data_IF_301698270139
#
_entry.id   IF_301698270139
#
_cell.length_a   1.000
_cell.length_b   1.000
_cell.length_c   1.000
_cell.angle_alpha   90.00
_cell.angle_beta   90.00
_cell.angle_gamma   90.00
#
_symmetry.space_group_name_H-M   'P 1'
#
loop_
_entity.id
_entity.type
_entity.pdbx_description
1 polymer ?
#
# COMPACT_ATOMS: atom_id res chain seq x y z
N UNK A 1 -9.11 -7.60 -2.97
CA UNK A 1 -10.84 -8.33 -3.04
C UNK A 1 -11.11 -9.44 -3.73
N UNK A 2 -12.03 -10.42 -3.76
CA UNK A 2 -12.57 -11.43 -4.18
C UNK A 2 -13.68 -11.38 -5.23
N UNK A 3 -13.94 -9.85 -5.21
CA UNK A 3 -14.81 -9.23 -6.33
C UNK A 3 -14.65 -9.13 -7.97
N UNK A 4 -15.26 -9.47 -8.45
CA UNK A 4 -15.45 -9.15 -9.73
C UNK A 4 -15.39 -7.33 -10.51
N UNK A 5 -14.56 -7.09 -11.15
CA UNK A 5 -14.48 -5.83 -11.79
C UNK A 5 -15.54 -5.66 -12.56
N UNK A 6 -16.72 -4.69 -11.97
CA UNK A 6 -17.85 -4.20 -12.86
C UNK A 6 -17.87 -3.13 -14.26
N UNK A 7 -18.15 -3.10 -15.01
CA UNK A 7 -18.30 -1.68 -15.52
C UNK A 7 -18.81 -0.77 -15.08
N UNK A 8 -18.76 0.46 -16.07
CA UNK A 8 -19.24 1.60 -14.87
C UNK A 8 -21.10 1.90 -14.66
N UNK A 9 -21.58 1.37 -15.67
CA UNK A 9 -22.76 1.04 -15.90
C UNK A 9 -23.82 -0.03 -14.66
N UNK A 10 -23.16 -1.05 -14.54
CA UNK A 10 -22.68 -2.41 -13.83
C UNK A 10 -22.80 -1.86 -12.25
N UNK A 11 -21.97 -1.07 -12.27
CA UNK A 11 -21.34 -0.40 -11.00
C UNK A 11 -22.67 0.33 -10.29
N UNK A 12 -23.24 1.34 -11.47
CA UNK A 12 -24.49 2.20 -11.00
C UNK A 12 -25.63 1.46 -10.92
N UNK A 13 -26.02 0.53 -11.63
CA UNK A 13 -26.72 -0.70 -11.48
C UNK A 13 -27.16 -1.08 -10.23
N UNK A 14 -26.40 -1.92 -10.03
CA UNK A 14 -26.00 -2.73 -8.93
C UNK A 14 -26.38 -2.25 -8.15
N UNK A 15 -25.69 -1.02 -7.81
CA UNK A 15 -25.70 0.10 -6.32
C UNK A 15 -27.21 0.43 -5.85
N UNK A 16 -28.13 0.52 -7.31
CA UNK A 16 -29.65 1.13 -7.26
C UNK A 16 -29.92 -0.17 -7.09
N UNK A 17 -29.90 -1.49 -7.21
CA UNK A 17 -30.43 -2.80 -7.26
C UNK A 17 -30.46 -3.13 -5.58
N UNK A 18 -29.00 -2.46 -5.06
CA UNK A 18 -29.46 -2.68 -3.51
C UNK A 18 -29.76 -1.62 -2.91
N UNK A 19 -29.99 -0.17 -3.00
CA UNK A 19 -30.89 0.34 -2.35
C UNK A 19 -31.83 -0.56 -2.50
N UNK A 20 -32.87 -0.76 -3.97
CA UNK A 20 -34.07 -0.77 -3.87
C UNK A 20 -34.54 -1.95 -3.28
N UNK A 21 -33.75 -3.26 -2.84
CA UNK A 21 -33.99 -4.22 -2.24
C UNK A 21 -34.08 -3.89 -0.98
N UNK A 22 -33.33 -2.92 -0.24
CA UNK A 22 -33.44 -2.56 0.99
C UNK A 22 -34.39 -1.26 1.51
N UNK A 23 -34.52 -0.39 0.48
CA UNK A 23 -36.02 0.18 0.73
C UNK A 23 -37.38 -0.46 0.51
N UNK A 24 -38.30 -0.20 1.43
CA UNK A 24 -39.67 -0.39 0.99
C UNK A 24 -39.72 -0.19 -0.20
N UNK A 25 -40.11 -0.90 -1.30
CA UNK A 25 -40.28 0.11 -2.79
C UNK A 25 -41.61 0.39 -3.17
N UNK A 26 -42.71 -0.03 -2.14
CA UNK A 26 -44.21 0.28 -1.93
C UNK A 26 -43.90 1.96 -1.27
N UNK A 27 -43.37 2.27 -0.51
CA UNK A 27 -43.24 3.60 -0.20
C UNK A 27 -42.97 4.62 -0.70
N UNK A 28 -42.76 4.33 -2.08
CA UNK A 28 -41.87 5.38 -2.74
C UNK A 28 -43.59 5.94 -3.73
N UNK A 29 -43.02 7.01 -4.10
CA UNK A 29 -44.70 7.71 -5.33
C UNK A 29 -44.94 7.00 -6.42
N UNK A 30 -45.78 6.93 -7.01
CA UNK A 30 -46.36 5.46 -7.88
C UNK A 30 -45.39 5.87 -9.04
N UNK A 31 -45.13 6.84 -9.45
CA UNK A 31 -44.33 6.86 -10.63
C UNK A 31 -42.85 6.46 -10.36
N UNK A 32 -42.38 6.55 -9.10
CA UNK A 32 -40.74 6.31 -9.23
C UNK A 32 -41.14 4.53 -9.05
N UNK A 33 -42.15 3.91 -7.94
CA UNK A 33 -42.18 2.60 -8.37
C UNK A 33 -42.40 1.48 -10.10
N UNK A 34 -43.17 2.26 -10.58
CA UNK A 34 -42.76 1.79 -12.05
C UNK A 34 -41.42 1.67 -12.70
N UNK A 35 -40.40 2.84 -12.42
CA UNK A 35 -39.07 2.90 -12.70
C UNK A 35 -38.44 1.98 -12.18
N UNK A 36 -38.44 1.21 -10.59
CA UNK A 36 -37.74 0.92 -10.20
C UNK A 36 -37.80 -0.46 -10.39
N UNK A 37 -39.70 -0.57 -10.63
CA UNK A 37 -39.40 -2.06 -11.14
C UNK A 37 -38.52 -2.61 -12.85
N UNK A 38 -38.21 -1.86 -13.44
CA UNK A 38 -37.68 -1.92 -14.05
C UNK A 38 -35.87 -2.32 -14.18
N UNK A 39 -35.65 -1.27 -12.79
CA UNK A 39 -34.26 -1.53 -12.72
C UNK A 39 -33.91 -2.65 -11.29
N UNK A 40 -34.93 -3.32 -11.35
CA UNK A 40 -35.37 -4.47 -10.11
C UNK A 40 -34.91 -6.06 -10.97
N UNK A 41 -34.68 -5.97 -12.21
CA UNK A 41 -34.40 -6.90 -13.06
C UNK A 41 -33.35 -7.77 -12.98
N UNK A 42 -33.17 -9.06 -13.52
CA UNK A 42 -31.83 -9.66 -13.22
C UNK A 42 -30.80 -8.97 -14.08
N UNK A 43 -31.82 -9.08 -15.30
CA UNK A 43 -30.69 -8.32 -16.80
C UNK A 43 -30.63 -6.82 -16.74
N UNK A 44 -31.64 -6.21 -16.35
CA UNK A 44 -30.56 -4.49 -16.15
C UNK A 44 -29.92 -4.15 -16.26
N UNK A 45 -28.54 -5.08 -15.35
CA UNK A 45 -27.17 -4.09 -15.69
C UNK A 45 -26.71 -4.95 -17.05
N UNK A 46 -27.23 -6.36 -17.57
CA UNK A 46 -26.81 -6.85 -18.66
C UNK A 46 -27.11 -6.22 -20.62
N UNK A 47 -28.23 -5.33 -19.99
CA UNK A 47 -29.00 -4.70 -21.33
C UNK A 47 -27.83 -3.75 -22.45
N UNK A 48 -26.80 -3.04 -21.62
CA UNK A 48 -25.91 -2.44 -21.90
C UNK A 48 -24.90 -2.95 -22.60
N UNK A 49 -24.48 -4.35 -22.45
CA UNK A 49 -22.84 -4.31 -23.55
C UNK A 49 -23.70 -5.02 -25.06
N UNK A 50 -24.74 -4.44 -25.61
CA UNK A 50 -25.46 -4.75 -26.85
C UNK A 50 -26.04 -3.59 -27.25
N UNK A 51 -25.89 -2.41 -26.48
CA UNK A 51 -26.17 -0.97 -27.07
C UNK A 51 -24.38 -0.02 -27.58
N UNK A 52 -25.22 0.48 -28.66
CA UNK A 52 -24.43 1.48 -29.25
C UNK A 52 -24.07 2.64 -28.31
N UNK A 53 -23.12 3.64 -28.62
CA UNK A 53 -23.00 4.50 -28.01
C UNK A 53 -23.70 5.53 -27.35
N UNK A 54 -24.33 5.60 -28.14
CA UNK A 54 -25.97 6.82 -28.01
C UNK A 54 -26.84 6.05 -27.39
N UNK A 55 -27.42 5.33 -27.28
CA UNK A 55 -28.30 4.26 -26.75
C UNK A 55 -27.65 3.90 -24.95
N UNK A 56 -26.12 3.56 -24.73
CA UNK A 56 -25.39 3.45 -23.37
C UNK A 56 -25.39 5.49 -22.61
N UNK A 57 -25.56 6.45 -23.88
CA UNK A 57 -25.42 7.86 -23.13
C UNK A 57 -26.86 7.71 -22.74
N UNK A 58 -27.66 7.75 -23.14
CA UNK A 58 -29.15 7.54 -22.87
C UNK A 58 -29.01 6.89 -21.69
N UNK A 59 -29.39 5.64 -21.89
CA UNK A 59 -29.51 4.68 -20.53
C UNK A 59 -28.23 5.52 -18.92
N UNK A 60 -27.14 6.09 -19.42
CA UNK A 60 -26.72 6.58 -17.94
C UNK A 60 -27.45 7.63 -17.03
N UNK A 61 -28.17 8.79 -18.77
CA UNK A 61 -28.70 9.68 -18.79
C UNK A 61 -30.21 9.47 -17.93
N UNK A 62 -30.62 8.38 -17.81
CA UNK A 62 -31.94 8.20 -17.78
C UNK A 62 -31.83 7.24 -16.08
N UNK A 63 -30.76 6.55 -15.92
CA UNK A 63 -30.73 6.50 -14.66
C UNK A 63 -29.96 7.16 -13.67
N UNK A 64 -29.26 8.17 -14.16
CA UNK A 64 -29.09 9.35 -13.53
C UNK A 64 -29.72 9.84 -12.71
N UNK A 65 -30.79 10.92 -13.63
CA UNK A 65 -32.20 11.59 -13.05
C UNK A 65 -32.72 10.72 -12.08
N UNK A 66 -33.06 9.29 -12.45
CA UNK A 66 -33.73 8.19 -11.51
C UNK A 66 -33.28 8.42 -10.29
N UNK A 67 -31.99 8.01 -10.08
CA UNK A 67 -31.12 7.95 -8.97
C UNK A 67 -31.04 9.72 -7.89
N UNK A 68 -31.37 10.53 -8.86
CA UNK A 68 -31.46 12.05 -8.28
C UNK A 68 -32.69 12.19 -7.72
N UNK A 69 -33.59 12.01 -8.48
CA UNK A 69 -35.31 11.84 -7.50
C UNK A 69 -35.69 10.73 -6.42
N UNK A 70 -35.04 9.86 -6.73
CA UNK A 70 -34.79 8.98 -5.55
C UNK A 70 -34.42 9.63 -3.91
N UNK A 71 -32.86 10.10 -4.62
CA UNK A 71 -31.84 10.67 -3.44
C UNK A 71 -32.64 11.91 -2.72
N UNK A 72 -33.87 12.93 -3.27
CA UNK A 72 -34.01 14.24 -3.34
C UNK A 72 -35.57 13.34 -1.77
N UNK A 73 -36.00 12.46 -1.87
CA UNK A 73 -37.14 12.14 -0.84
C UNK A 73 -36.59 11.09 0.40
N UNK A 74 -35.05 10.95 0.45
CA UNK A 74 -34.48 10.10 1.51
C UNK A 74 -32.85 10.33 2.03
N UNK A 75 -33.46 10.79 3.31
CA UNK A 75 -32.22 10.78 4.07
C UNK A 75 -30.76 9.72 4.26
N UNK A 76 -29.88 9.93 4.40
CA UNK A 76 -28.36 9.00 4.37
C UNK A 76 -28.43 7.93 5.65
N UNK A 77 -29.49 8.11 6.75
CA UNK A 77 -29.52 7.14 7.74
C UNK A 77 -29.56 5.56 7.13
N UNK A 78 -30.41 5.30 5.95
CA UNK A 78 -29.81 4.15 5.46
C UNK A 78 -28.62 3.61 5.18
N UNK A 79 -27.59 2.97 5.25
CA UNK A 79 -26.30 2.39 4.60
C UNK A 79 -26.61 2.48 2.88
N UNK A 80 -27.64 2.02 3.12
CA UNK A 80 -28.08 2.04 0.94
C UNK A 80 -27.87 2.86 0.46
N UNK A 81 -28.34 3.88 1.19
CA UNK A 81 -28.80 4.63 0.54
C UNK A 81 -27.30 5.98 0.42
N UNK A 82 -26.73 5.73 1.75
CA UNK A 82 -25.27 6.43 1.36
C UNK A 82 -24.64 5.80 0.68
N UNK A 83 -24.42 4.92 0.31
CA UNK A 83 -23.65 3.93 -0.73
C UNK A 83 -24.08 4.87 -1.74
N UNK A 84 -25.58 4.82 -2.19
CA UNK A 84 -26.33 5.33 -3.56
C UNK A 84 -25.87 6.66 -3.67
N UNK A 85 -26.22 7.36 -3.12
CA UNK A 85 -25.76 8.78 -2.83
C UNK A 85 -23.96 9.05 -3.12
N UNK A 86 -22.83 8.27 -2.30
CA UNK A 86 -21.72 8.24 -2.60
C UNK A 86 -21.27 8.20 -4.18
N UNK A 87 -22.33 6.91 -4.32
CA UNK A 87 -22.19 6.60 -5.95
C UNK A 87 -22.59 7.57 -7.44
N UNK A 88 -23.77 8.12 -7.04
CA UNK A 88 -24.07 9.14 -7.32
C UNK A 88 -22.88 10.21 -7.52
N UNK A 89 -22.72 10.88 -6.70
CA UNK A 89 -21.58 11.63 -5.98
C UNK A 89 -20.33 11.81 -7.20
N UNK A 90 -19.59 10.62 -7.06
CA UNK A 90 -18.47 10.13 -7.90
C UNK A 90 -18.83 10.17 -9.47
N UNK A 91 -19.58 9.59 -10.04
CA UNK A 91 -20.39 9.09 -11.12
C UNK A 91 -21.10 10.52 -11.92
N UNK A 92 -21.43 10.92 -11.10
CA UNK A 92 -22.58 12.38 -11.68
C UNK A 92 -21.81 13.43 -11.15
N UNK A 93 -22.54 14.64 -12.50
CA UNK A 93 -22.60 15.95 -11.71
C UNK A 93 -23.78 16.91 -11.94
N UNK A 94 -24.49 17.58 -11.44
CA UNK A 94 -25.76 18.40 -11.80
C UNK A 94 -25.12 19.36 -12.65
N UNK A 95 -25.96 19.56 -14.43
CA UNK A 95 -25.90 20.77 -15.36
C UNK A 95 -27.07 20.51 -15.10
N UNK A 96 -27.72 22.21 -15.23
CA UNK A 96 -28.97 22.49 -15.46
C UNK A 96 -30.17 21.56 -14.86
N UNK A 97 -29.96 21.13 -13.79
CA UNK A 97 -30.76 20.35 -12.91
C UNK A 97 -30.86 18.84 -13.18
N UNK A 98 -29.98 18.51 -14.64
CA UNK A 98 -29.95 17.11 -15.09
C UNK A 98 -28.35 16.56 -14.61
N UNK A 99 -28.61 15.44 -14.03
CA UNK A 99 -27.64 14.37 -14.13
C UNK A 99 -26.78 14.00 -15.50
N UNK A 100 -25.52 14.43 -14.98
CA UNK A 100 -24.57 14.57 -16.17
C UNK A 100 -23.43 13.11 -16.13
N UNK A 101 -23.33 12.21 -16.47
CA UNK A 101 -21.94 11.42 -16.79
C UNK A 101 -20.82 12.57 -16.37
N UNK A 102 -19.95 11.92 -15.07
CA UNK A 102 -18.65 12.18 -15.18
C UNK A 102 -17.83 12.04 -16.10
N UNK A 103 -16.71 12.51 -16.47
CA UNK A 103 -15.60 12.07 -17.73
C UNK A 103 -14.73 11.17 -16.34
N UNK A 104 -14.88 9.76 -17.36
CA UNK A 104 -13.76 8.78 -16.59
C UNK A 104 -12.65 9.34 -15.99
N UNK A 105 -11.58 10.42 -16.65
CA UNK A 105 -10.51 10.97 -16.33
C UNK A 105 -10.63 11.92 -14.84
N UNK A 106 -11.64 12.11 -14.33
CA UNK A 106 -11.81 13.36 -13.31
C UNK A 106 -12.75 12.00 -12.01
N UNK A 107 -12.49 10.78 -12.49
CA UNK A 107 -12.97 10.20 -11.83
C UNK A 107 -12.40 9.74 -10.64
N UNK A 108 -12.27 9.82 -9.58
CA UNK A 108 -11.51 8.97 -8.45
C UNK A 108 -10.72 8.46 -8.37
N UNK A 109 -9.04 7.93 -8.02
CA UNK A 109 -8.82 6.41 -7.65
C UNK A 109 -9.80 5.50 -6.45
N UNK A 110 -10.00 6.24 -5.68
CA UNK A 110 -10.87 6.08 -4.22
C UNK A 110 -12.57 6.20 -4.42
N UNK A 111 -12.57 5.73 -5.46
CA UNK A 111 -13.60 5.95 -5.83
C UNK A 111 -14.52 4.03 -5.74
N UNK A 112 -15.78 4.29 -5.61
CA UNK A 112 -16.23 3.07 -5.48
C UNK A 112 -16.25 1.91 -6.29
N UNK A 113 -15.63 0.73 -6.49
CA UNK A 113 -15.58 -0.22 -7.31
C UNK A 113 -16.82 -1.39 -7.62
N UNK A 114 -17.01 -1.67 -6.40
CA UNK A 114 -18.37 -2.33 -5.92
C UNK A 114 -18.94 -2.29 -5.04
N UNK A 115 -20.30 -2.15 -5.00
CA UNK A 115 -20.97 -1.98 -3.89
C UNK A 115 -21.17 -3.11 -2.74
N UNK A 116 -20.36 -4.17 -3.30
CA UNK A 116 -20.12 -5.72 -2.68
C UNK A 116 -19.27 -5.01 -1.63
N UNK A 117 -18.11 -4.19 -1.85
CA UNK A 117 -16.90 -3.97 -1.16
C UNK A 117 -16.75 -3.03 -1.62
N UNK A 118 -17.66 -1.79 -1.17
CA UNK A 118 -17.46 -0.22 -0.98
C UNK A 118 -15.73 0.26 -0.45
N UNK A 119 -15.18 -0.57 0.31
CA UNK A 119 -13.97 0.09 0.91
C UNK A 119 -12.69 -0.15 0.12
N UNK A 120 -13.19 -1.34 -1.30
CA UNK A 120 -12.13 -1.81 -1.99
C UNK A 120 -11.74 -1.12 -3.29
N UNK A 121 -10.73 -0.13 -3.29
CA UNK A 121 -10.32 0.51 -3.82
C UNK A 121 -9.83 0.46 -5.14
N UNK A 122 -8.88 1.01 -5.91
CA UNK A 122 -8.50 0.74 -7.05
C UNK A 122 -6.58 0.85 -7.73
N UNK A 123 -6.38 0.59 -7.66
CA UNK A 123 -4.44 1.04 -8.09
C UNK A 123 -3.87 0.10 -9.21
N UNK A 124 -3.48 1.08 -10.00
CA UNK A 124 -2.16 0.47 -11.34
C UNK A 124 -1.00 0.99 -10.80
N UNK A 125 -0.48 -0.54 -10.41
CA UNK A 125 1.54 -0.30 -10.35
C UNK A 125 2.05 -1.42 -11.31
N UNK A 126 2.97 -0.56 -11.96
CA UNK A 126 3.45 -1.70 -12.99
C UNK A 126 2.16 -2.48 -14.11
N UNK A 127 1.60 -1.68 -14.76
CA UNK A 127 0.16 -2.05 -15.39
C UNK A 127 -0.40 -3.35 -14.79
N UNK A 128 0.40 -3.48 -13.66
CA UNK A 128 -0.68 -4.29 -12.57
C UNK A 128 -2.05 -3.55 -12.00
N UNK A 129 -3.25 -3.81 -12.51
CA UNK A 129 -4.66 -3.57 -11.71
C UNK A 129 -4.71 -4.50 -10.88
N UNK A 130 -4.46 -3.49 -9.39
CA UNK A 130 -4.91 -4.00 -8.39
C UNK A 130 -6.11 -3.74 -7.74
N UNK A 131 -7.54 -4.40 -7.28
CA UNK A 131 -8.34 -3.34 -6.58
C UNK A 131 -8.33 -4.75 -4.87
N UNK A 132 -8.79 -3.67 -4.41
CA UNK A 132 -8.95 -3.78 -2.71
C UNK A 132 -8.07 -2.98 -2.09
N UNK A 133 -7.08 -3.85 -1.37
CA UNK A 133 -6.67 -3.59 0.22
C UNK A 133 -4.92 -3.51 0.18
N UNK A 134 -4.01 -2.51 0.17
CA UNK A 134 -2.84 -2.77 1.15
C UNK A 134 -2.47 -3.24 2.41
N UNK A 135 -1.76 -4.31 2.47
CA UNK A 135 -1.44 -4.63 3.46
C UNK A 135 0.36 -4.15 4.03
N UNK A 136 0.70 -3.31 5.41
CA UNK A 136 2.02 -2.96 5.45
C UNK A 136 2.42 -4.24 6.41
N UNK A 137 3.10 -4.65 6.68
CA UNK A 137 3.82 -5.48 7.75
C UNK A 137 5.45 -5.15 8.38
N UNK A 138 5.82 -4.40 9.60
CA UNK A 138 6.91 -4.54 10.35
C UNK A 138 7.14 -5.61 11.20
N UNK A 139 8.70 -5.66 10.80
CA UNK A 139 9.29 -6.83 12.10
C UNK A 139 10.32 -6.59 12.18
N UNK A 140 10.98 -6.95 13.33
CA UNK A 140 12.63 -6.84 14.28
C UNK A 140 13.32 -7.78 13.43
N UNK A 141 14.36 -6.83 13.08
CA UNK A 141 15.72 -7.76 12.45
C UNK A 141 16.95 -7.94 13.57
N UNK A 142 17.18 -8.39 13.64
CA UNK A 142 18.16 -9.21 14.49
C UNK A 142 18.93 -10.45 14.36
N UNK A 143 20.33 -10.42 14.48
CA UNK A 143 21.13 -11.84 13.57
C UNK A 143 20.68 -13.16 14.80
N UNK A 144 20.62 -13.10 15.69
CA UNK A 144 20.52 -14.24 16.80
C UNK A 144 18.95 -14.38 17.42
N UNK A 145 17.98 -13.65 17.10
CA UNK A 145 16.82 -13.41 17.36
C UNK A 145 15.60 -13.86 16.94
N UNK A 146 14.25 -14.00 16.48
CA UNK A 146 13.65 -14.13 15.97
C UNK A 146 12.85 -13.13 15.58
N UNK A 147 12.99 -12.79 14.29
CA UNK A 147 12.22 -11.83 13.51
C UNK A 147 10.54 -11.76 14.26
N UNK A 148 10.35 -10.31 15.07
CA UNK A 148 8.92 -10.51 15.50
C UNK A 148 8.11 -9.88 14.88
N UNK A 149 7.04 -9.94 14.05
CA UNK A 149 6.05 -8.62 13.37
C UNK A 149 5.53 -7.62 14.66
N UNK A 150 6.02 -6.42 14.72
CA UNK A 150 5.49 -5.47 15.55
C UNK A 150 4.56 -4.34 15.07
N UNK A 151 4.18 -4.10 13.46
CA UNK A 151 3.48 -3.45 13.60
C UNK A 151 2.47 -4.29 11.97
N UNK A 152 1.05 -4.31 12.29
CA UNK A 152 0.71 -4.57 10.96
C UNK A 152 -0.22 -3.50 10.55
N UNK A 153 -0.74 -3.05 9.03
CA UNK A 153 -1.20 -1.53 8.76
C UNK A 153 -1.74 -2.03 7.55
N UNK A 154 -3.10 -1.95 7.32
CA UNK A 154 -3.97 -2.59 6.22
C UNK A 154 -4.96 -1.78 6.23
N UNK A 155 -5.01 -0.56 4.68
CA UNK A 155 -5.85 0.08 4.21
C UNK A 155 -5.85 -0.19 2.62
N UNK A 156 -6.54 1.01 2.15
CA UNK A 156 -7.34 0.62 0.97
C UNK A 156 -6.47 1.10 0.25
N UNK A 157 -6.16 0.61 -1.76
CA UNK A 157 -5.07 0.15 -2.47
C UNK A 157 -4.53 1.67 -2.72
N UNK A 158 -5.11 2.50 -2.62
CA UNK A 158 -4.93 4.10 -3.44
C UNK A 158 -3.59 4.24 -2.10
N UNK A 159 -3.97 3.80 -1.21
CA UNK A 159 -2.88 4.05 -0.12
C UNK A 159 -0.99 4.06 -0.33
N UNK A 160 -0.85 5.19 -0.31
CA UNK A 160 0.97 4.98 -0.64
C UNK A 160 1.51 4.26 0.56
N UNK A 161 2.37 3.77 -0.36
CA UNK A 161 3.24 3.00 0.47
C UNK A 161 4.43 3.61 1.80
N UNK A 162 4.85 4.94 1.22
CA UNK A 162 5.55 5.61 2.16
C UNK A 162 4.57 5.93 3.11
N UNK A 163 3.40 6.11 3.36
CA UNK A 163 2.55 6.87 4.51
C UNK A 163 2.59 5.76 5.69
N UNK A 164 2.90 4.32 5.27
CA UNK A 164 2.80 3.50 6.34
C UNK A 164 3.83 3.56 7.79
N UNK A 165 5.26 4.49 7.07
CA UNK A 165 6.26 4.32 8.04
C UNK A 165 6.39 4.83 9.36
N UNK A 166 5.88 5.90 9.39
CA UNK A 166 5.50 6.59 10.86
C UNK A 166 5.19 6.28 11.81
N UNK A 167 3.49 5.50 11.34
CA UNK A 167 2.89 4.64 12.49
C UNK A 167 3.43 3.64 12.63
N UNK A 168 4.20 3.20 11.81
CA UNK A 168 4.79 1.30 11.62
C UNK A 168 5.93 1.52 12.73
N UNK A 169 6.83 3.09 12.77
CA UNK A 169 7.40 2.92 13.74
C UNK A 169 6.78 3.35 15.14
N UNK A 170 6.17 4.08 15.61
CA UNK A 170 5.58 4.29 16.71
C UNK A 170 4.93 3.31 17.70
N UNK A 171 4.52 2.40 16.57
CA UNK A 171 4.08 0.71 16.85
C UNK A 171 4.84 0.20 17.26
N UNK A 172 5.84 -0.21 16.84
CA UNK A 172 7.44 -1.00 16.97
C UNK A 172 7.68 -0.32 18.03
N UNK A 173 7.97 0.69 18.39
CA UNK A 173 8.54 1.36 19.62
C UNK A 173 7.61 1.24 20.75
N UNK A 174 6.28 1.22 20.85
CA UNK A 174 5.35 1.38 21.46
C UNK A 174 5.28 -0.22 21.86
N UNK A 175 5.27 -1.39 21.03
CA UNK A 175 5.65 -2.76 21.33
C UNK A 175 6.86 -3.25 22.15
N UNK A 176 7.62 -2.64 21.70
CA UNK A 176 8.67 -3.28 22.31
C UNK A 176 9.53 -1.99 23.26
N UNK A 177 8.90 -0.99 23.46
CA UNK A 177 9.33 0.00 24.09
C UNK A 177 10.78 0.12 24.08
N UNK A 178 11.39 0.17 23.24
CA UNK A 178 12.62 0.29 22.42
C UNK A 178 12.51 1.25 21.37
N UNK A 179 13.35 2.74 21.52
CA UNK A 179 13.92 3.69 20.24
C UNK A 179 14.33 2.56 18.80
N UNK A 180 13.86 3.53 18.15
CA UNK A 180 14.38 2.36 16.76
C UNK A 180 15.61 3.25 16.18
N UNK A 181 16.17 2.84 16.16
CA UNK A 181 18.22 2.89 15.90
C UNK A 181 18.09 3.17 13.73
N UNK A 182 17.88 1.97 13.36
CA UNK A 182 17.86 1.45 11.91
C UNK A 182 16.56 0.77 11.48
N UNK A 183 15.68 1.41 10.56
CA UNK A 183 14.88 1.10 9.55
C UNK A 183 15.22 0.71 8.17
N UNK A 184 14.79 -0.55 7.92
CA UNK A 184 15.25 -0.85 6.65
C UNK A 184 13.41 -1.09 5.81
N UNK A 185 14.24 -0.58 4.53
CA UNK A 185 12.68 -0.62 3.82
C UNK A 185 12.74 -0.68 2.36
N UNK A 186 11.62 -0.81 1.34
CA UNK A 186 11.80 -0.34 0.57
C UNK A 186 12.10 1.45 -0.44
N UNK A 187 12.38 1.09 -1.62
CA UNK A 187 12.62 2.66 -2.02
C UNK A 187 11.48 3.36 -1.85
N UNK A 188 10.84 2.98 -2.39
CA UNK A 188 9.26 3.33 -2.48
C UNK A 188 8.89 4.70 -0.92
N UNK A 189 9.80 3.97 0.22
CA UNK A 189 9.84 4.58 1.60
C UNK A 189 10.45 6.25 1.33
N UNK A 190 11.13 6.25 0.56
CA UNK A 190 12.21 7.27 -0.10
C UNK A 190 11.53 8.64 0.02
N UNK A 191 10.39 9.41 0.81
CA UNK A 191 9.50 10.72 0.74
C UNK A 191 10.21 11.71 1.66
N UNK A 192 10.66 12.40 0.71
CA UNK A 192 10.64 13.61 1.53
C UNK A 192 10.55 13.83 3.03
N UNK A 193 9.01 13.81 3.45
CA UNK A 193 8.81 13.69 4.92
C UNK A 193 9.18 12.40 5.78
N UNK A 194 9.29 11.22 4.66
CA UNK A 194 10.10 10.12 5.50
C UNK A 194 11.53 10.38 6.27
N UNK A 195 11.92 10.80 5.26
CA UNK A 195 13.39 11.27 6.07
C UNK A 195 13.58 12.31 7.00
N UNK A 196 12.75 13.26 6.50
CA UNK A 196 12.74 14.70 7.48
C UNK A 196 12.32 14.11 8.78
N UNK A 197 11.06 12.89 9.11
CA UNK A 197 11.11 12.60 10.39
C UNK A 197 12.12 11.25 10.49
N UNK A 198 12.93 10.89 10.02
CA UNK A 198 13.84 9.79 10.29
C UNK A 198 14.80 10.78 10.97
N UNK A 199 15.51 12.12 10.14
CA UNK A 199 16.27 13.44 10.80
C UNK A 199 16.09 13.84 12.34
N UNK A 200 14.35 14.10 12.49
CA UNK A 200 13.96 14.15 13.72
C UNK A 200 13.99 13.53 14.88
N UNK A 201 13.80 12.15 14.43
CA UNK A 201 13.51 10.64 15.44
C UNK A 201 14.65 10.06 15.67
N UNK A 202 15.36 10.94 17.16
CA UNK A 202 16.27 10.25 17.72
C UNK A 202 17.67 9.36 16.88
N UNK A 203 17.92 10.20 16.03
CA UNK A 203 18.80 9.64 14.92
C UNK A 203 18.52 8.31 14.19
N UNK A 204 17.03 8.17 14.22
CA UNK A 204 17.06 6.84 13.48
C UNK A 204 17.42 6.90 11.37
N UNK A 205 18.34 5.75 11.18
CA UNK A 205 18.61 5.75 9.95
C UNK A 205 18.25 4.84 9.36
N UNK A 206 17.57 5.45 8.07
CA UNK A 206 16.53 5.57 6.68
C UNK A 206 17.34 4.50 6.30
N UNK A 207 17.90 3.23 5.82
CA UNK A 207 18.32 2.61 5.37
C UNK A 207 17.11 1.74 4.04
N UNK A 208 17.05 2.18 3.07
CA UNK A 208 16.64 1.83 1.92
C UNK A 208 17.04 1.03 0.81
N UNK A 209 16.61 0.11 0.29
CA UNK A 209 17.18 -0.89 -1.27
C UNK A 209 17.28 -0.14 -2.13
N UNK A 210 18.15 -0.27 -3.25
CA UNK A 210 18.08 0.14 -4.30
C UNK A 210 17.59 0.54 -5.24
N UNK A 211 17.45 2.06 -5.55
CA UNK A 211 16.49 2.99 -6.34
C UNK A 211 16.50 2.64 -7.73
N UNK A 212 15.05 2.32 -8.49
CA UNK A 212 15.26 1.90 -9.61
C UNK A 212 15.60 3.31 -10.71
N UNK A 213 15.94 3.40 -11.76
CA UNK A 213 16.04 4.40 -12.28
C UNK A 213 17.41 5.30 -12.21
N UNK A 214 17.90 6.11 -13.34
CA UNK A 214 18.70 7.69 -13.14
C UNK A 214 20.03 7.10 -13.03
N UNK A 215 20.50 6.14 -13.62
CA UNK A 215 21.98 5.82 -13.16
C UNK A 215 22.96 6.20 -14.43
N UNK A 216 22.49 7.12 -15.68
CA UNK A 216 23.04 7.47 -16.60
C UNK A 216 23.92 8.56 -16.48
N UNK A 217 23.71 9.26 -15.12
CA UNK A 217 24.62 10.71 -14.44
C UNK A 217 25.01 10.55 -13.65
N UNK A 218 26.83 10.34 -13.12
CA UNK A 218 27.82 10.54 -11.90
C UNK A 218 27.49 12.32 -11.74
N UNK A 219 27.17 12.63 -10.48
CA UNK A 219 27.94 13.62 -10.12
C UNK A 219 29.38 13.65 -9.47
N UNK A 220 30.09 14.49 -10.00
CA UNK A 220 31.46 14.43 -9.24
C UNK A 220 31.79 15.65 -8.44
N UNK A 221 31.74 16.57 -8.78
CA UNK A 221 31.37 17.71 -7.90
C UNK A 221 29.52 18.41 -7.94
N UNK A 222 29.32 19.18 -6.65
CA UNK A 222 28.62 19.88 -6.26
C UNK A 222 28.29 20.59 -4.83
N UNK A 223 28.94 22.14 -5.46
CA UNK A 223 29.05 22.76 -4.22
C UNK A 223 28.41 24.21 -5.04
N UNK A 224 28.66 25.18 -4.20
CA UNK A 224 28.00 26.46 -4.40
C UNK A 224 27.77 26.97 -5.42
N UNK A 225 29.04 26.82 -6.39
CA UNK A 225 29.25 27.78 -7.62
C UNK A 225 29.67 26.71 -8.68
N UNK A 226 29.37 25.45 -8.40
CA UNK A 226 29.43 24.65 -9.62
C UNK A 226 28.45 23.40 -9.75
N UNK A 227 28.69 22.57 -10.85
CA UNK A 227 28.10 20.98 -10.62
C UNK A 227 28.69 20.46 -11.82
N UNK A 228 29.18 19.46 -11.37
CA UNK A 228 30.33 18.74 -12.58
C UNK A 228 29.40 17.47 -12.82
N UNK A 229 29.07 17.20 -13.97
CA UNK A 229 28.17 15.35 -14.22
C UNK A 229 29.31 14.81 -15.20
N UNK A 230 29.08 13.28 -14.78
CA UNK A 230 29.43 12.47 -16.25
C UNK A 230 28.45 11.77 -16.67
N UNK A 231 28.20 12.09 -17.97
CA UNK A 231 27.62 10.48 -18.59
C UNK A 231 27.99 9.45 -18.84
N UNK A 232 27.71 8.42 -18.28
CA UNK A 232 28.27 7.22 -17.99
C UNK A 232 27.84 6.25 -19.49
N UNK A 233 27.29 7.13 -19.95
CA UNK A 233 26.42 5.97 -21.62
C UNK A 233 28.15 6.48 -22.74
N UNK A 234 27.94 8.33 -22.53
CA UNK A 234 29.44 8.41 -23.67
C UNK A 234 30.89 8.77 -22.76
N UNK A 235 30.94 8.85 -21.07
CA UNK A 235 31.95 9.02 -20.82
C UNK A 235 32.38 10.62 -20.78
N UNK A 236 31.86 11.62 -20.98
CA UNK A 236 31.80 12.90 -21.45
C UNK A 236 31.57 13.47 -20.09
N UNK A 237 32.49 14.59 -19.76
CA UNK A 237 32.14 14.81 -18.45
C UNK A 237 31.64 16.85 -18.85
N UNK A 238 30.83 17.10 -18.25
CA UNK A 238 29.89 18.84 -18.40
C UNK A 238 30.77 19.33 -17.06
N UNK A 239 30.60 20.46 -17.19
CA UNK A 239 30.68 21.67 -16.35
C UNK A 239 28.97 22.46 -16.82
N UNK A 240 28.29 22.39 -15.36
CA UNK A 240 26.80 22.85 -15.58
C UNK A 240 26.68 24.30 -14.79
N UNK A 241 25.83 24.71 -15.90
CA UNK A 241 26.07 26.13 -15.42
C UNK A 241 24.83 26.56 -14.92
N UNK A 242 24.74 27.52 -13.53
CA UNK A 242 23.67 28.05 -13.28
C UNK A 242 22.25 28.35 -14.22
N UNK A 243 21.01 27.74 -13.87
CA UNK A 243 19.99 28.55 -15.03
C UNK A 243 18.84 28.70 -13.50
N UNK A 244 18.29 29.79 -13.87
CA UNK A 244 17.08 30.48 -13.15
C UNK A 244 16.09 29.68 -13.74
N UNK A 245 14.22 29.81 -12.72
CA UNK A 245 13.33 29.51 -13.95
C UNK A 245 12.75 30.81 -14.11
N UNK A 246 12.01 30.97 -15.18
CA UNK A 246 11.37 32.25 -15.40
C UNK A 246 10.63 32.57 -14.35
N UNK A 247 10.37 32.02 -12.83
CA UNK A 247 9.69 33.29 -12.36
C UNK A 247 10.76 33.22 -11.28
N UNK A 248 11.85 33.25 -10.98
CA UNK A 248 13.06 32.69 -9.78
C UNK A 248 12.99 32.22 -8.52
N UNK A 249 12.17 31.55 -8.37
CA UNK A 249 11.81 30.94 -7.24
C UNK A 249 12.61 29.70 -7.20
N UNK A 250 13.20 28.95 -8.39
CA UNK A 250 14.13 27.73 -8.05
C UNK A 250 15.22 27.63 -8.70
N UNK A 251 16.37 27.33 -8.33
CA UNK A 251 17.66 27.05 -8.94
C UNK A 251 17.72 25.78 -9.36
N UNK A 252 18.45 25.58 -10.71
CA UNK A 252 18.31 24.32 -11.39
C UNK A 252 19.77 24.63 -12.24
N UNK A 253 20.73 23.55 -12.81
CA UNK A 253 21.54 23.60 -13.66
C UNK A 253 21.03 23.06 -14.81
N UNK A 254 22.09 23.57 -15.77
CA UNK A 254 21.75 22.83 -17.09
C UNK A 254 23.02 22.66 -17.83
N UNK A 255 23.62 21.44 -18.61
CA UNK A 255 24.44 21.35 -19.28
C UNK A 255 23.93 21.07 -20.73
N UNK A 256 24.41 21.49 -21.87
CA UNK A 256 24.30 20.91 -23.28
C UNK A 256 23.80 19.40 -23.29
N UNK A 257 22.83 19.21 -24.25
CA UNK A 257 22.53 17.79 -24.66
C UNK A 257 23.41 17.70 -25.74
N UNK A 258 24.54 16.76 -25.88
CA UNK A 258 24.84 16.26 -26.87
C UNK A 258 24.50 15.71 -27.98
N UNK A 259 23.35 14.98 -28.35
CA UNK A 259 22.98 14.71 -29.46
C UNK A 259 21.00 15.05 -29.49
N UNK A 260 20.98 16.46 -29.26
CA UNK A 260 19.60 17.61 -29.28
C UNK A 260 20.05 18.83 -29.19
N UNK A 261 19.18 19.83 -29.91
CA UNK A 261 19.21 20.91 -29.33
C UNK A 261 18.41 21.65 -28.48
N UNK A 262 19.32 20.95 -27.65
CA UNK A 262 18.69 21.57 -26.13
C UNK A 262 19.27 21.39 -24.50
N UNK A 263 18.92 21.52 -23.82
CA UNK A 263 19.88 22.05 -22.58
C UNK A 263 18.82 20.26 -21.37
N UNK A 264 19.79 20.10 -20.47
CA UNK A 264 19.77 18.76 -20.08
C UNK A 264 19.74 19.69 -18.59
N UNK A 265 18.23 19.77 -17.53
CA UNK A 265 18.29 20.05 -16.54
C UNK A 265 18.68 19.07 -15.45
N UNK A 266 19.37 19.73 -14.19
CA UNK A 266 19.57 19.09 -12.72
C UNK A 266 18.66 20.08 -12.24
N UNK A 267 18.11 19.41 -11.12
CA UNK A 267 17.42 20.05 -10.41
C UNK A 267 17.88 19.40 -8.87
N UNK A 268 17.54 20.38 -7.10
CA UNK A 268 18.23 19.88 -6.21
C UNK A 268 17.60 18.38 -5.87
N UNK A 269 16.69 17.83 -6.17
CA UNK A 269 15.99 16.26 -6.70
C UNK A 269 16.96 15.66 -6.56
N UNK A 270 17.27 15.83 -8.22
CA UNK A 270 18.19 15.04 -9.24
C UNK A 270 19.71 14.62 -8.30
N UNK A 271 19.83 15.72 -7.49
CA UNK A 271 21.39 15.70 -6.85
C UNK A 271 20.80 14.84 -5.57
N UNK A 272 19.80 15.12 -5.29
CA UNK A 272 19.69 14.12 -3.75
C UNK A 272 19.56 13.37 -3.74
N UNK A 273 18.98 12.82 -4.96
CA UNK A 273 18.04 11.15 -5.29
C UNK A 273 19.61 10.76 -5.58
N UNK A 274 20.61 11.06 -6.76
CA UNK A 274 21.80 10.54 -6.63
C UNK A 274 22.88 10.62 -5.19
N UNK A 275 22.91 11.11 -4.48
CA UNK A 275 23.69 11.46 -2.70
C UNK A 275 23.08 10.18 -2.24
N UNK A 276 21.87 9.81 -2.18
CA UNK A 276 20.97 9.03 -2.10
C UNK A 276 21.08 7.89 -2.92
N UNK A 277 21.39 7.24 -3.72
CA UNK A 277 21.92 6.21 -4.28
C UNK A 277 23.27 5.84 -3.85
N UNK A 278 24.50 6.98 -3.89
CA UNK A 278 25.54 6.51 -3.55
C UNK A 278 26.12 6.23 -2.11
N UNK A 279 24.91 6.44 -1.02
CA UNK A 279 24.83 6.30 -0.15
C UNK A 279 24.27 4.42 0.18
N UNK A 280 23.35 4.72 -0.99
CA UNK A 280 22.43 2.65 -0.37
C UNK A 280 23.86 1.48 -1.13
N UNK A 281 24.63 2.25 -2.09
CA UNK A 281 25.29 1.56 -2.90
C UNK A 281 26.30 1.26 -1.85
N UNK A 282 26.87 2.43 -0.82
CA UNK A 282 27.93 2.00 -0.19
C UNK A 282 27.58 1.25 1.31
N UNK A 283 26.15 0.97 1.44
CA UNK A 283 25.99 0.38 2.23
C UNK A 283 26.75 -1.35 2.14
N UNK A 284 26.73 -2.26 3.51
CA UNK A 284 27.29 -3.13 3.24
C UNK A 284 26.41 -4.40 2.44
N UNK A 285 26.20 -5.38 1.73
CA UNK A 285 25.51 -6.44 1.34
C UNK A 285 24.80 -7.38 2.45
N UNK A 286 25.19 -7.43 3.44
CA UNK A 286 24.37 -7.75 4.33
C UNK A 286 23.07 -7.20 4.98
N UNK A 287 23.62 -5.59 5.36
CA UNK A 287 22.50 -4.60 5.79
C UNK A 287 21.52 -4.91 5.01
N UNK A 288 21.52 -4.66 3.48
CA UNK A 288 20.54 -4.86 2.22
C UNK A 288 19.50 -6.21 2.24
N UNK A 289 20.54 -7.26 2.70
CA UNK A 289 19.74 -8.77 3.16
C UNK A 289 18.57 -8.95 4.24
N UNK A 290 18.80 -7.88 4.97
CA UNK A 290 18.21 -7.61 6.38
C UNK A 290 16.89 -7.41 5.92
N UNK A 291 16.57 -6.34 4.82
CA UNK A 291 14.85 -6.31 4.25
C UNK A 291 14.30 -7.38 4.05
N UNK A 292 15.42 -8.35 3.37
CA UNK A 292 14.60 -9.56 3.18
C UNK A 292 13.81 -10.27 3.74
N UNK A 293 13.89 -9.96 4.96
CA UNK A 293 13.16 -10.69 5.77
C UNK A 293 11.52 -10.77 5.96
N UNK A 294 11.50 -9.09 5.08
CA UNK A 294 9.69 -8.82 5.31
C UNK A 294 9.41 -9.09 3.91
N UNK A 295 9.84 -9.57 2.97
CA UNK A 295 9.92 -10.56 1.53
C UNK A 295 9.16 -12.12 2.21
N UNK A 296 9.81 -12.36 2.81
CA UNK A 296 9.49 -13.84 3.55
C UNK A 296 8.86 -13.76 4.59
N UNK A 297 8.08 -12.37 5.38
CA UNK A 297 7.29 -12.31 5.49
C UNK A 297 6.22 -12.27 5.06
N UNK A 298 5.81 -11.70 4.08
CA UNK A 298 4.76 -11.23 3.52
C UNK A 298 4.70 -12.10 2.34
N UNK A 299 5.51 -12.82 1.87
CA UNK A 299 5.38 -14.28 1.42
C UNK A 299 4.61 -15.49 2.00
N UNK A 300 5.18 -15.39 3.88
CA UNK A 300 4.31 -16.27 4.23
C UNK A 300 2.97 -15.83 4.58
N UNK A 301 2.66 -14.36 4.73
CA UNK A 301 1.26 -13.43 4.70
C UNK A 301 0.28 -14.11 3.41
N UNK A 302 0.85 -14.53 2.70
CA UNK A 302 0.44 -14.27 1.55
C UNK A 302 0.64 -15.67 0.95
N UNK A 303 0.59 -16.54 1.60
CA UNK A 303 0.41 -18.26 1.35
C UNK A 303 -0.78 -18.79 1.17
N UNK A 304 -1.68 -18.22 1.94
CA UNK A 304 -2.96 -19.03 2.30
C UNK A 304 -4.14 -18.16 1.46
N UNK A 305 -3.92 -17.27 0.76
CA UNK A 305 -4.37 -16.19 -0.50
C UNK A 305 -4.44 -17.03 -2.15
N UNK A 306 -5.24 -17.35 -2.64
CA UNK A 306 -5.37 -17.75 -3.91
C UNK A 306 -5.31 -16.47 -4.97
N UNK A 307 -4.04 -16.25 -5.75
CA UNK A 307 -3.71 -15.20 -6.07
C UNK A 307 -3.82 -13.84 -5.74
N UNK A 308 -3.49 -13.92 -4.59
CA UNK A 308 -3.58 -12.16 -3.75
C UNK A 308 -4.88 -12.19 -3.50
N UNK A 309 -6.30 -13.04 -3.76
CA UNK A 309 -7.44 -12.72 -3.11
C UNK A 309 -7.52 -13.64 -1.68
N UNK A 310 -8.00 -12.74 -0.99
CA UNK A 310 -8.80 -12.84 0.01
C UNK A 310 -10.35 -13.16 0.07
N UNK A 311 -11.41 -14.03 0.88
CA UNK A 311 -12.46 -13.86 1.27
C UNK A 311 -13.65 -12.84 2.16
N UNK A 312 -12.93 -12.37 2.17
CA UNK A 312 -13.28 -11.26 3.28
C UNK A 312 -13.40 -10.00 2.47
N UNK A 313 -14.70 -9.13 2.83
CA UNK A 313 -15.01 -7.88 2.17
C UNK A 313 -15.19 -7.18 3.78
N UNK A 314 -14.54 -5.86 2.73
CA UNK A 314 -14.38 -4.54 3.72
C UNK A 314 -13.13 -4.26 4.62
N UNK A 315 -12.79 -2.97 4.61
CA UNK A 315 -11.63 -2.87 5.55
C UNK A 315 -11.33 -3.47 7.06
N UNK A 316 -12.27 -3.29 7.80
CA UNK A 316 -11.86 -4.10 8.67
C UNK A 316 -12.26 -5.88 9.30
N UNK A 317 -12.43 -5.88 7.96
CA UNK A 317 -12.38 -7.72 7.94
C UNK A 317 -10.77 -8.33 7.87
N UNK A 318 -10.52 -6.88 6.43
CA UNK A 318 -9.64 -7.49 6.34
C UNK A 318 -8.28 -7.00 7.28
N UNK A 319 -8.10 -6.09 8.61
CA UNK A 319 -7.64 -5.62 9.42
C UNK A 319 -7.46 -6.78 10.26
N UNK A 320 -8.63 -7.49 10.55
CA UNK A 320 -8.60 -8.52 11.51
C UNK A 320 -8.50 -9.52 11.08
N UNK A 321 -8.40 -10.14 10.13
CA UNK A 321 -7.31 -11.76 9.65
C UNK A 321 -6.33 -10.99 9.41
N UNK A 322 -5.95 -9.65 8.97
CA UNK A 322 -3.84 -9.36 8.94
C UNK A 322 -3.37 -9.59 10.20
N UNK A 323 -4.10 -9.06 11.31
CA UNK A 323 -3.59 -9.34 13.09
C UNK A 323 -3.85 -10.57 13.31
N UNK A 324 -4.91 -11.32 13.38
CA UNK A 324 -4.90 -12.82 13.13
C UNK A 324 -3.85 -13.64 12.92
N UNK A 325 -3.55 -13.23 12.10
CA UNK A 325 -1.94 -13.86 10.76
C UNK A 325 -1.07 -13.86 11.26
N UNK A 326 -0.82 -12.43 11.60
CA UNK A 326 0.43 -11.81 11.70
C UNK A 326 1.13 -12.03 13.61
N UNK A 327 -0.03 -12.41 14.53
CA UNK A 327 -0.16 -12.57 15.27
C UNK A 327 -0.03 -14.69 15.29
N UNK A 328 -0.40 -15.44 14.88
CA UNK A 328 -0.28 -16.81 14.29
C UNK A 328 1.07 -16.92 13.70
N UNK A 329 1.75 -16.28 13.14
CA UNK A 329 3.48 -16.06 12.75
C UNK A 329 4.13 -15.86 13.64
N UNK A 330 4.13 -14.68 14.63
CA UNK A 330 4.99 -14.54 15.91
C UNK A 330 4.67 -15.93 17.28
N UNK A 331 3.31 -16.42 16.83
CA UNK A 331 3.62 -17.44 17.55
C UNK A 331 4.35 -18.63 17.48
N UNK A 332 4.36 -18.97 16.20
CA UNK A 332 5.27 -20.04 15.27
C UNK A 332 6.59 -19.88 15.34
N UNK A 333 6.94 -18.30 15.30
CA UNK A 333 8.63 -18.11 15.06
C UNK A 333 9.15 -18.33 16.69
N UNK A 334 7.99 -18.00 17.56
CA UNK A 334 8.37 -18.13 18.84
C UNK A 334 8.83 -19.52 19.31
N UNK A 335 7.92 -20.49 19.34
CA UNK A 335 7.76 -21.84 19.23
C UNK A 335 9.01 -22.37 18.25
N UNK A 336 9.46 -22.36 17.22
CA UNK A 336 10.55 -23.18 16.50
C UNK A 336 11.66 -22.54 17.26
N UNK A 337 11.96 -20.84 17.42
CA UNK A 337 12.94 -20.37 17.83
C UNK A 337 13.46 -21.36 19.51
N UNK A 338 12.03 -21.27 20.30
CA UNK A 338 12.68 -21.75 21.69
C UNK A 338 12.75 -23.82 21.24
N UNK A 339 12.17 -24.15 20.88
CA UNK A 339 12.27 -25.41 20.57
C UNK A 339 13.85 -25.54 20.09
N UNK A 340 14.19 -24.96 18.79
CA UNK A 340 15.60 -25.17 18.43
C UNK A 340 16.44 -24.55 19.47
N UNK A 341 16.29 -23.99 20.54
CA UNK A 341 17.41 -23.18 21.42
C UNK A 341 16.79 -24.77 22.54
N UNK A 342 16.02 -25.47 22.91
CA UNK A 342 15.77 -27.14 23.63
C UNK A 342 16.65 -27.88 23.05
N UNK A 343 16.59 -27.74 21.59
CA UNK A 343 17.01 -28.81 20.72
C UNK A 343 18.92 -28.83 21.22
N UNK A 344 19.20 -27.45 21.17
CA UNK A 344 20.87 -27.11 21.43
C UNK A 344 21.33 -27.40 22.47
N UNK A 345 20.41 -27.34 23.48
CA UNK A 345 21.13 -26.71 25.18
C UNK A 345 21.00 -28.81 25.23
N UNK A 346 19.64 -29.16 24.66
CA UNK A 346 19.73 -31.26 25.43
C UNK A 346 20.86 -31.36 24.57
N UNK A 347 21.22 -31.23 23.15
CA UNK A 347 22.65 -31.74 22.52
C UNK A 347 23.82 -31.63 23.01
N UNK A 348 24.05 -30.25 23.73
CA UNK A 348 25.53 -30.09 24.59
C UNK A 348 25.32 -30.94 25.66
N UNK A 349 24.33 -30.56 26.51
CA UNK A 349 23.99 -31.70 28.03
C UNK A 349 24.52 -33.01 27.66
N UNK A 350 23.76 -33.46 26.97
CA UNK A 350 23.77 -35.00 26.26
C UNK A 350 25.44 -35.48 25.52
N UNK A 351 26.08 -34.74 24.81
CA UNK A 351 26.57 -35.18 23.90
C UNK A 351 27.73 -36.25 24.48
N UNK A 352 28.32 -35.67 25.58
CA UNK A 352 29.10 -36.49 26.47
C UNK A 352 28.37 -37.83 27.07
N UNK A 353 27.29 -37.95 27.08
CA UNK A 353 26.87 -38.51 27.81
C UNK A 353 26.18 -39.78 26.72
N UNK A 354 26.38 -39.87 25.56
CA UNK A 354 26.19 -40.83 25.03
C UNK A 354 26.96 -41.98 24.64
N UNK A 355 27.89 -42.36 25.28
CA UNK A 355 28.46 -43.28 25.70
C UNK A 355 27.96 -43.95 26.70
N UNK A 356 27.35 -43.78 27.54
CA UNK A 356 26.82 -44.94 28.53
C UNK A 356 24.93 -43.93 28.55
N UNK A 357 23.95 -44.92 28.79
CA UNK A 357 22.62 -45.08 28.32
C UNK A 357 21.58 -44.20 27.83
N UNK A 358 21.13 -45.16 26.49
CA UNK A 358 19.79 -44.95 25.77
C UNK A 358 18.78 -45.42 27.01
N UNK A 359 18.67 -44.78 27.78
CA UNK A 359 17.00 -44.87 28.23
C UNK A 359 16.65 -43.79 29.46
N UNK A 360 16.12 -42.77 29.11
CA UNK A 360 15.54 -41.76 29.92
C UNK A 360 15.25 -40.39 29.50
N UNK A 361 14.49 -40.52 28.51
CA UNK A 361 13.78 -39.78 27.81
C UNK A 361 11.92 -39.53 28.76
N UNK A 362 11.87 -38.52 29.28
CA UNK A 362 10.85 -37.84 29.54
C UNK A 362 10.57 -37.56 30.96
N UNK A 363 10.27 -36.37 31.18
CA UNK A 363 9.98 -35.68 32.35
C UNK A 363 10.96 -34.08 32.64
N UNK A 364 10.36 -33.20 32.09
CA UNK A 364 10.61 -31.84 32.04
C UNK A 364 10.25 -30.90 31.46
N UNK A 365 8.44 -30.96 31.23
CA UNK A 365 7.88 -30.08 30.55
C UNK A 365 7.34 -29.01 32.15
N UNK A 366 8.03 -28.20 32.18
CA UNK A 366 7.33 -27.00 33.09
C UNK A 366 8.65 -26.05 33.30
N UNK A 367 9.02 -25.08 32.68
CA UNK A 367 9.60 -23.97 32.88
C UNK A 367 9.76 -22.69 32.11
N UNK A 368 8.65 -22.47 31.33
CA UNK A 368 8.68 -21.32 30.38
C UNK A 368 9.10 -19.93 31.46
N UNK A 369 10.40 -20.07 31.51
CA UNK A 369 10.39 -17.96 32.04
C UNK A 369 10.74 -17.15 30.71
N UNK A 370 9.70 -16.55 30.56
CA UNK A 370 9.91 -15.52 29.70
C UNK A 370 10.74 -14.50 29.92
N UNK A 371 12.11 -14.28 29.67
CA UNK A 371 12.97 -13.17 29.81
C UNK A 371 12.20 -12.02 29.49
N UNK A 372 11.90 -11.28 30.14
CA UNK A 372 11.43 -9.79 29.42
C UNK A 372 12.50 -9.19 28.51
N UNK A 373 12.38 -8.56 27.37
CA UNK A 373 12.83 -8.67 26.01
C UNK A 373 13.58 -6.88 26.70
N UNK A 374 14.82 -7.14 27.00
CA UNK A 374 15.62 -5.58 27.08
C UNK A 374 16.54 -5.52 26.32
N UNK A 375 16.24 -4.50 25.44
CA UNK A 375 16.86 -3.52 24.43
C UNK A 375 17.30 -2.16 24.37
N UNK A 376 18.98 -2.32 24.26
CA UNK A 376 19.44 -1.30 24.19
C UNK A 376 18.83 -0.45 22.99
N UNK A 377 18.54 -1.16 22.15
CA UNK A 377 18.22 -0.75 20.71
C UNK A 377 17.49 -1.58 19.28
N UNK A 378 16.33 -1.13 19.27
CA UNK A 378 15.70 -1.57 18.09
C UNK A 378 16.13 -1.52 16.65
N UNK A 379 16.30 -2.23 15.79
CA UNK A 379 16.20 -2.45 13.90
C UNK A 379 14.95 -2.95 13.95
N UNK A 380 14.29 -2.22 13.27
CA UNK A 380 13.01 -2.77 11.90
C UNK A 380 13.13 -3.11 10.64
N UNK A 381 12.35 -3.64 9.82
CA UNK A 381 12.54 -3.94 8.57
C UNK A 381 10.85 -3.83 8.39
N UNK A 382 10.09 -2.96 6.93
CA UNK A 382 9.00 -2.35 6.59
C UNK A 382 9.06 -2.77 5.25
#
# INVERSE_FOLDING_TARGET
SNIARQSRYELICTTLQKFLKSAEVCSLPAELQELAKAYLGEDSSKTVYRSDADTLQSHFAQIGSFIHQLLSGYRDDDPCCALLRRVFDEQYTMKDGKAVLRDKATVKADSVQNPNDPDATYRNKNDQKVQGYVTNITETVEDDKPSIITSVQVETAVFADCHFLQEAVGNSERVTNTTVEDLYADGAYQSPDNRAFAEGHAGMRLKTGKMQGGNRWELIRHDEDGLTVVDKQTGNTYEAVKAVTNQGKRQRWRIPWANKTGWRYFEDKDIEAYRLRKQIESLPPEELRRRNNVEAAMFQYSFHTRNGKTRYRGLLKHRMQAYARCAWMNFRRVVIFQSAAFQRATFYLFWPLRGALGCMMLIFSNQLQVRPFCRESLRIAI
#
